data_IF_744932151413
#
_entry.id   IF_744932151413
#
_cell.length_a   1.000
_cell.length_b   1.000
_cell.length_c   1.000
_cell.angle_alpha   90.00
_cell.angle_beta   90.00
_cell.angle_gamma   90.00
#
_symmetry.space_group_name_H-M   'P 1'
#
loop_
_entity.id
_entity.type
_entity.pdbx_description
1 polymer ?
#
# COMPACT_ATOMS: atom_id res chain seq x y z
N UNK A 1 -15.02 15.98 7.12
CA UNK A 1 -16.44 15.98 7.14
C UNK A 1 -16.18 13.82 6.96
N UNK A 2 -17.32 14.22 7.70
CA UNK A 2 -17.77 12.37 8.69
C UNK A 2 -17.94 11.66 7.57
N UNK A 3 -17.48 10.35 7.13
CA UNK A 3 -17.92 9.51 5.97
C UNK A 3 -19.08 8.52 6.85
N UNK A 4 -20.43 8.91 6.75
CA UNK A 4 -21.52 7.72 6.87
C UNK A 4 -20.47 6.13 6.27
N UNK A 5 -19.95 5.77 6.66
CA UNK A 5 -20.22 4.42 5.92
C UNK A 5 -21.19 3.51 6.19
N UNK A 6 -21.43 3.57 4.62
CA UNK A 6 -22.55 2.36 4.26
C UNK A 6 -22.06 1.15 4.74
N UNK A 7 -22.34 0.38 5.88
CA UNK A 7 -22.49 -0.28 6.74
C UNK A 7 -23.52 -1.99 6.26
N UNK A 8 -24.53 -1.66 6.11
CA UNK A 8 -25.79 -1.86 5.61
C UNK A 8 -26.13 -2.42 4.38
N UNK A 9 -25.29 -3.30 4.12
CA UNK A 9 -25.90 -3.96 2.16
C UNK A 9 -27.49 -4.59 2.75
N UNK A 10 -28.31 -4.59 1.57
CA UNK A 10 -29.36 -5.41 2.14
C UNK A 10 -28.63 -7.25 1.53
N UNK A 11 -29.47 -7.94 2.22
CA UNK A 11 -28.99 -9.45 1.71
C UNK A 11 -28.88 -9.26 -0.18
N UNK A 12 -28.41 -10.76 0.08
CA UNK A 12 -27.97 -11.13 -1.39
C UNK A 12 -26.85 -10.48 -2.27
N UNK A 13 -26.69 -10.76 -3.40
CA UNK A 13 -25.70 -10.19 -4.73
C UNK A 13 -25.62 -8.58 -4.49
N UNK A 14 -26.22 -7.53 -3.91
CA UNK A 14 -26.62 -6.05 -4.29
C UNK A 14 -24.85 -5.26 -3.89
N UNK A 15 -24.12 -6.01 -3.07
CA UNK A 15 -22.99 -5.42 -2.87
C UNK A 15 -22.25 -5.84 -4.35
N UNK A 16 -22.18 -7.40 -3.99
CA UNK A 16 -20.91 -7.50 -5.44
C UNK A 16 -21.76 -6.88 -6.67
N UNK A 17 -23.27 -6.88 -6.70
CA UNK A 17 -23.38 -6.30 -8.22
C UNK A 17 -23.00 -4.41 -7.86
N UNK A 18 -23.07 -3.90 -6.96
CA UNK A 18 -22.66 -2.64 -7.17
C UNK A 18 -21.04 -2.49 -7.35
N UNK A 19 -20.21 -3.46 -6.79
CA UNK A 19 -18.76 -3.46 -7.10
C UNK A 19 -18.34 -3.66 -8.52
N UNK A 20 -19.26 -4.43 -8.79
CA UNK A 20 -18.89 -4.82 -10.74
C UNK A 20 -19.35 -3.79 -11.51
N UNK A 21 -20.22 -3.56 -11.18
CA UNK A 21 -20.95 -2.44 -11.64
C UNK A 21 -19.92 -1.12 -11.95
N UNK A 22 -19.74 -1.01 -10.27
CA UNK A 22 -18.38 0.61 -10.13
C UNK A 22 -17.22 0.46 -11.02
N UNK A 23 -16.71 -1.04 -11.02
CA UNK A 23 -15.73 -1.17 -11.74
C UNK A 23 -15.85 -1.29 -13.25
N UNK A 24 -16.91 -1.48 -14.26
CA UNK A 24 -17.57 -0.81 -15.21
C UNK A 24 -18.27 0.07 -15.26
N UNK A 25 -18.05 1.20 -14.26
CA UNK A 25 -18.61 2.11 -14.50
C UNK A 25 -19.06 2.97 -15.87
N UNK A 26 -20.05 3.88 -15.89
CA UNK A 26 -20.51 4.39 -17.48
C UNK A 26 -20.76 3.37 -18.41
N UNK A 27 -20.73 2.44 -18.60
CA UNK A 27 -20.83 1.00 -19.61
C UNK A 27 -22.34 0.44 -19.20
N UNK A 28 -23.06 0.10 -20.13
CA UNK A 28 -23.61 -0.93 -20.27
C UNK A 28 -23.65 -1.99 -19.87
N UNK A 29 -23.85 -2.88 -18.94
CA UNK A 29 -23.46 -4.48 -19.09
C UNK A 29 -24.75 -5.61 -19.08
N UNK A 30 -24.44 -6.34 -19.96
CA UNK A 30 -26.01 -6.83 -20.38
C UNK A 30 -26.50 -7.78 -19.17
N UNK A 31 -27.67 -8.19 -18.95
CA UNK A 31 -28.06 -9.02 -17.88
C UNK A 31 -27.91 -10.12 -17.66
N UNK A 32 -27.29 -10.80 -18.68
CA UNK A 32 -26.69 -12.28 -18.77
C UNK A 32 -25.56 -12.39 -18.27
N UNK A 33 -24.56 -11.26 -18.80
CA UNK A 33 -23.18 -11.47 -18.69
C UNK A 33 -23.33 -10.87 -16.53
N UNK A 34 -24.05 -10.07 -16.24
CA UNK A 34 -24.51 -9.65 -14.84
C UNK A 34 -24.64 -10.96 -14.03
N UNK A 35 -25.67 -11.72 -14.77
CA UNK A 35 -26.38 -12.82 -14.00
C UNK A 35 -24.92 -13.89 -13.91
N UNK A 36 -23.94 -14.39 -14.90
CA UNK A 36 -22.83 -15.21 -14.83
C UNK A 36 -22.21 -15.04 -14.35
N UNK A 37 -21.88 -13.30 -14.06
CA UNK A 37 -20.59 -12.55 -13.18
C UNK A 37 -20.80 -13.61 -11.66
N UNK A 38 -22.18 -13.05 -11.56
CA UNK A 38 -22.62 -13.21 -9.72
C UNK A 38 -22.94 -14.25 -9.14
N UNK A 39 -23.47 -15.29 -10.31
CA UNK A 39 -23.79 -16.81 -10.07
C UNK A 39 -23.75 -17.40 -10.56
N UNK A 40 -22.14 -17.34 -10.62
CA UNK A 40 -21.38 -18.94 -11.41
C UNK A 40 -22.13 -20.30 -11.56
N UNK A 41 -22.20 -21.12 -12.84
CA UNK A 41 -23.00 -22.16 -12.79
C UNK A 41 -24.60 -21.98 -12.77
N UNK A 42 -24.78 -21.19 -12.47
CA UNK A 42 -26.48 -20.80 -12.83
C UNK A 42 -27.15 -20.44 -14.19
N UNK A 43 -28.03 -21.43 -14.33
CA UNK A 43 -28.93 -21.19 -15.79
C UNK A 43 -29.51 -19.36 -16.23
N UNK A 44 -28.61 -19.13 -16.84
CA UNK A 44 -29.53 -17.82 -16.84
C UNK A 44 -31.17 -17.90 -17.28
N UNK A 45 -31.77 -16.89 -17.08
CA UNK A 45 -33.20 -16.97 -17.41
C UNK A 45 -33.73 -15.66 -17.85
N UNK A 46 -34.37 -14.70 -18.62
CA UNK A 46 -34.67 -13.81 -18.68
C UNK A 46 -35.80 -12.95 -17.68
N UNK A 47 -36.49 -14.20 -17.03
CA UNK A 47 -37.62 -14.02 -16.16
C UNK A 47 -36.85 -14.24 -14.18
N UNK A 48 -35.52 -14.33 -14.71
CA UNK A 48 -34.94 -14.82 -13.47
C UNK A 48 -34.77 -13.62 -12.18
N UNK A 49 -35.31 -13.87 -11.12
CA UNK A 49 -35.93 -13.25 -10.48
C UNK A 49 -34.59 -12.39 -9.55
N UNK A 50 -33.95 -13.21 -9.30
CA UNK A 50 -32.35 -12.95 -8.49
C UNK A 50 -31.71 -12.06 -8.47
N UNK A 51 -31.40 -11.34 -10.08
CA UNK A 51 -31.16 -10.45 -10.74
C UNK A 51 -31.64 -9.17 -10.26
N UNK A 52 -32.75 -9.28 -10.24
CA UNK A 52 -33.85 -7.99 -9.86
C UNK A 52 -34.12 -7.74 -8.59
N UNK A 53 -34.40 -8.67 -7.62
CA UNK A 53 -34.13 -8.49 -6.54
C UNK A 53 -32.65 -8.11 -6.06
N UNK A 54 -31.59 -8.61 -6.76
CA UNK A 54 -30.21 -7.56 -6.82
C UNK A 54 -30.26 -6.29 -7.26
N UNK A 55 -30.63 -5.69 -7.64
CA UNK A 55 -31.06 -4.68 -8.64
C UNK A 55 -31.72 -3.65 -7.60
N UNK A 56 -33.07 -3.99 -7.03
CA UNK A 56 -33.87 -3.54 -5.90
C UNK A 56 -33.03 -3.39 -4.98
N UNK A 57 -32.57 -4.23 -4.56
CA UNK A 57 -31.40 -4.33 -3.09
C UNK A 57 -30.54 -3.22 -2.99
N UNK A 58 -30.04 -3.33 -4.43
CA UNK A 58 -28.95 -1.88 -4.72
C UNK A 58 -29.63 -0.52 -4.41
N UNK A 59 -30.38 -0.82 -5.34
CA UNK A 59 -31.29 0.65 -5.46
C UNK A 59 -31.54 1.30 -4.18
N UNK A 60 -32.56 0.16 -3.22
CA UNK A 60 -32.79 0.78 -1.72
C UNK A 60 -31.44 1.05 -1.27
N UNK A 61 -30.72 0.56 -0.84
CA UNK A 61 -28.84 0.58 -0.12
C UNK A 61 -28.39 2.27 -0.74
N UNK A 62 -28.51 2.53 -2.10
CA UNK A 62 -28.20 3.71 -2.83
C UNK A 62 -29.17 4.83 -2.34
N UNK A 63 -30.24 5.22 -2.08
CA UNK A 63 -31.68 5.99 -1.96
C UNK A 63 -31.17 5.96 -0.37
N UNK A 64 -31.00 5.08 0.59
CA UNK A 64 -31.11 6.02 1.78
C UNK A 64 -29.79 6.12 2.25
N UNK A 65 -28.25 5.83 1.28
CA UNK A 65 -26.66 6.42 1.26
C UNK A 65 -27.08 7.86 1.24
N UNK A 66 -28.00 8.36 -0.33
CA UNK A 66 -28.13 9.73 -0.37
C UNK A 66 -29.05 10.67 0.72
N UNK A 67 -29.80 9.74 1.28
CA UNK A 67 -30.69 10.30 2.23
C UNK A 67 -30.24 11.38 3.05
N UNK A 68 -28.67 10.61 3.41
CA UNK A 68 -27.79 11.33 4.50
C UNK A 68 -27.18 12.49 4.05
N UNK A 69 -26.85 12.76 2.25
CA UNK A 69 -26.47 14.03 2.18
C UNK A 69 -26.68 14.61 0.46
N UNK A 70 -27.18 15.49 1.03
CA UNK A 70 -28.12 16.33 -0.21
C UNK A 70 -27.37 16.91 -1.45
N UNK A 71 -26.43 17.23 -1.06
CA UNK A 71 -25.33 17.92 -1.81
C UNK A 71 -24.44 17.09 -2.93
N UNK A 72 -24.55 15.36 -2.84
CA UNK A 72 -23.84 14.70 -3.43
C UNK A 72 -24.61 14.53 -4.31
N UNK A 73 -24.29 14.18 -5.98
CA UNK A 73 -24.74 13.53 -7.14
C UNK A 73 -24.99 12.13 -6.55
N UNK A 74 -26.27 11.87 -6.51
CA UNK A 74 -26.72 10.47 -6.63
C UNK A 74 -26.44 9.46 -7.22
N UNK A 75 -25.29 8.43 -7.02
CA UNK A 75 -25.04 7.44 -8.05
C UNK A 75 -26.15 6.40 -7.84
N UNK A 76 -26.16 6.36 -9.36
CA UNK A 76 -27.62 5.46 -9.85
C UNK A 76 -27.24 4.14 -10.76
N UNK A 77 -28.37 3.41 -10.34
CA UNK A 77 -28.29 1.96 -11.33
C UNK A 77 -29.34 2.45 -12.23
N UNK A 78 -28.74 3.13 -13.23
CA UNK A 78 -29.93 3.40 -14.26
C UNK A 78 -30.07 1.49 -15.72
N UNK A 79 -31.83 1.23 -15.55
CA UNK A 79 -31.37 0.71 -15.99
C UNK A 79 -31.95 0.72 -17.79
N UNK A 80 -31.25 0.00 -18.64
CA UNK A 80 -31.20 0.14 -20.13
C UNK A 80 -31.98 -1.20 -20.51
N UNK A 81 -32.38 -0.72 -21.86
CA UNK A 81 -32.88 -2.11 -22.84
C UNK A 81 -32.77 -3.13 -22.49
N UNK A 82 -31.53 -3.33 -22.95
CA UNK A 82 -30.51 -4.83 -22.25
C UNK A 82 -29.69 -5.02 -21.22
N UNK A 83 -29.73 -4.04 -20.27
CA UNK A 83 -29.06 -4.53 -19.16
C UNK A 83 -28.96 -3.13 -17.83
N UNK A 84 -27.83 -3.14 -17.34
CA UNK A 84 -27.76 -2.11 -15.82
C UNK A 84 -26.58 -1.25 -16.47
N UNK A 85 -26.44 0.32 -15.85
CA UNK A 85 -25.24 0.46 -15.87
C UNK A 85 -25.11 1.56 -14.36
N UNK A 86 -24.09 1.44 -13.60
CA UNK A 86 -23.85 2.84 -12.69
C UNK A 86 -23.45 3.72 -13.36
N UNK A 87 -24.41 4.87 -12.78
CA UNK A 87 -23.86 6.49 -12.90
C UNK A 87 -22.79 6.65 -11.68
N UNK A 88 -21.67 6.83 -11.59
CA UNK A 88 -21.02 7.09 -10.34
C UNK A 88 -20.20 8.23 -10.79
N UNK A 89 -20.84 9.23 -11.85
CA UNK A 89 -19.57 10.41 -12.40
C UNK A 89 -19.72 11.43 -10.99
N UNK A 90 -18.56 11.75 -10.91
CA UNK A 90 -17.42 12.48 -10.06
C UNK A 90 -17.54 11.91 -8.46
N UNK A 91 -17.81 10.40 -8.73
CA UNK A 91 -17.46 9.63 -7.66
C UNK A 91 -16.06 9.87 -7.26
N UNK A 92 -15.18 9.72 -6.43
CA UNK A 92 -14.12 9.72 -5.80
C UNK A 92 -13.77 8.40 -5.33
N UNK A 93 -13.23 7.67 -6.47
CA UNK A 93 -12.68 5.92 -6.13
C UNK A 93 -11.02 6.14 -5.78
N UNK A 94 -10.33 5.26 -5.01
CA UNK A 94 -9.08 5.31 -4.38
C UNK A 94 -8.24 4.08 -5.96
N UNK A 95 -9.04 3.20 -6.42
CA UNK A 95 -8.70 2.26 -7.72
C UNK A 95 -8.46 3.82 -8.71
N UNK A 96 -8.97 4.81 -9.04
CA UNK A 96 -8.85 5.32 -10.23
C UNK A 96 -7.26 6.20 -9.71
N UNK A 97 -7.63 6.91 -8.77
CA UNK A 97 -6.68 7.44 -7.73
C UNK A 97 -5.41 7.03 -8.04
N UNK A 98 -5.07 5.37 -8.33
CA UNK A 98 -4.08 4.58 -7.81
C UNK A 98 -3.69 4.78 -9.34
N UNK A 99 -4.37 4.36 -10.11
CA UNK A 99 -3.99 4.31 -12.00
C UNK A 99 -3.31 5.51 -12.00
N UNK A 100 -4.10 6.53 -11.69
CA UNK A 100 -3.87 8.06 -12.08
C UNK A 100 -2.39 8.24 -11.53
N UNK A 101 -2.38 7.72 -10.29
CA UNK A 101 -0.92 8.01 -9.63
C UNK A 101 0.26 7.21 -10.61
N UNK A 102 -0.56 5.78 -10.81
CA UNK A 102 0.96 5.15 -11.60
C UNK A 102 1.22 5.43 -12.98
N UNK A 103 0.11 6.01 -13.89
CA UNK A 103 -0.06 6.99 -15.05
C UNK A 103 1.10 7.88 -14.90
N UNK A 104 1.00 8.84 -14.47
CA UNK A 104 1.42 10.36 -13.52
C UNK A 104 3.57 9.40 -13.79
N UNK A 105 3.07 8.68 -12.42
CA UNK A 105 4.80 8.10 -12.31
C UNK A 105 5.27 7.72 -13.88
N UNK A 106 4.75 6.81 -14.70
CA UNK A 106 5.27 6.78 -16.08
C UNK A 106 5.96 7.77 -16.78
N UNK A 107 4.75 8.41 -16.83
CA UNK A 107 5.12 9.84 -17.43
C UNK A 107 5.95 10.63 -17.10
N UNK A 108 6.43 10.53 -15.84
CA UNK A 108 7.52 11.43 -15.26
C UNK A 108 8.99 10.67 -15.79
N UNK A 109 8.89 9.65 -15.18
CA UNK A 109 10.24 8.25 -15.45
C UNK A 109 10.29 8.63 -17.37
N UNK A 110 9.37 8.57 -18.43
CA UNK A 110 9.39 8.67 -19.34
C UNK A 110 10.53 10.19 -19.86
N UNK A 111 10.07 11.13 -18.83
CA UNK A 111 10.78 12.40 -19.76
C UNK A 111 12.10 12.71 -18.63
N UNK A 112 12.14 11.84 -18.12
CA UNK A 112 13.82 11.82 -16.79
C UNK A 112 13.22 12.61 -15.56
N UNK A 113 12.26 12.81 -15.13
CA UNK A 113 11.49 13.74 -13.98
C UNK A 113 11.67 12.83 -12.57
N UNK A 114 12.50 12.42 -12.61
CA UNK A 114 12.70 10.91 -11.39
C UNK A 114 12.35 11.59 -9.96
N UNK A 115 12.47 12.71 -9.48
CA UNK A 115 11.91 13.08 -8.23
C UNK A 115 10.33 12.90 -8.30
N UNK A 116 9.40 13.58 -9.32
CA UNK A 116 8.31 13.50 -9.82
C UNK A 116 7.80 11.93 -9.47
N UNK A 117 8.51 11.47 -10.14
CA UNK A 117 8.47 10.04 -10.89
C UNK A 117 8.14 9.29 -9.41
N UNK A 118 9.10 9.27 -8.22
CA UNK A 118 8.98 8.94 -6.80
C UNK A 118 7.76 9.22 -6.31
N UNK A 119 7.13 10.62 -6.18
CA UNK A 119 6.24 11.25 -5.53
C UNK A 119 4.79 10.84 -6.16
N UNK A 120 4.65 10.08 -7.40
CA UNK A 120 3.79 9.37 -8.10
C UNK A 120 3.70 8.26 -7.41
N UNK A 121 4.52 7.40 -7.69
CA UNK A 121 4.45 6.20 -7.02
C UNK A 121 4.30 5.71 -5.28
N UNK A 122 4.95 6.94 -4.64
CA UNK A 122 4.22 6.96 -3.28
C UNK A 122 2.72 7.69 -3.19
N UNK A 123 2.58 8.08 -3.63
CA UNK A 123 0.99 7.89 -3.93
C UNK A 123 0.20 6.94 -4.28
N UNK A 124 0.60 6.33 -5.33
CA UNK A 124 -0.06 4.84 -5.77
C UNK A 124 0.20 4.01 -4.16
N UNK A 125 1.34 3.88 -3.77
CA UNK A 125 1.59 2.91 -2.98
C UNK A 125 0.86 3.01 -1.53
N UNK A 126 0.87 4.63 -1.23
CA UNK A 126 0.20 4.82 0.07
C UNK A 126 -1.70 4.55 -0.22
N UNK A 127 -2.05 4.47 -1.53
CA UNK A 127 -3.43 3.78 -2.01
C UNK A 127 -3.62 2.42 -1.82
N UNK A 128 -2.46 1.39 -1.67
CA UNK A 128 -2.69 0.33 -2.04
C UNK A 128 -2.66 0.27 -0.70
N UNK A 129 -3.86 -0.30 0.14
CA UNK A 129 -3.28 -0.95 2.05
C UNK A 129 -4.08 -2.31 2.46
N UNK A 130 -4.18 -3.10 0.80
CA UNK A 130 -4.77 -4.52 0.96
C UNK A 130 -5.26 -4.97 0.09
N UNK A 131 -5.49 -5.98 -0.01
CA UNK A 131 -5.67 -6.96 -1.65
C UNK A 131 -7.12 -6.06 -2.12
N UNK A 132 -7.77 -5.81 -3.40
CA UNK A 132 -8.80 -5.48 -4.03
C UNK A 132 -9.96 -6.71 -3.60
N UNK A 133 -11.00 -5.74 -2.84
CA UNK A 133 -12.29 -6.40 -2.57
C UNK A 133 -11.71 -7.46 -1.51
N UNK A 134 -10.61 -7.32 -0.48
CA UNK A 134 -10.93 -8.05 0.08
C UNK A 134 -12.31 -9.06 1.28
N UNK A 135 -12.17 -9.97 1.03
CA UNK A 135 -13.19 -10.79 1.57
C UNK A 135 -14.31 -10.93 0.97
N UNK A 136 -14.35 -10.56 -0.77
CA UNK A 136 -14.94 -11.50 -1.63
C UNK A 136 -14.41 -11.78 -2.17
N UNK A 137 -15.19 -13.08 -2.91
CA UNK A 137 -15.01 -14.43 -3.70
C UNK A 137 -15.76 -14.25 -5.28
N UNK A 138 -14.49 -14.62 -6.08
CA UNK A 138 -15.10 -14.50 -7.46
C UNK A 138 -14.22 -14.55 -8.82
N UNK A 139 -14.33 -15.27 -9.91
CA UNK A 139 -13.11 -14.71 -10.92
C UNK A 139 -12.85 -13.61 -11.15
N UNK A 140 -14.13 -12.43 -11.25
CA UNK A 140 -13.64 -11.25 -11.94
C UNK A 140 -13.07 -10.48 -10.65
N UNK A 141 -13.22 -11.04 -9.18
CA UNK A 141 -12.34 -10.29 -8.20
C UNK A 141 -10.89 -10.99 -8.07
N UNK A 142 -10.89 -12.19 -8.39
CA UNK A 142 -9.40 -12.24 -8.36
C UNK A 142 -8.46 -12.17 -9.56
N UNK A 143 -9.03 -12.14 -11.18
CA UNK A 143 -8.78 -11.10 -11.62
C UNK A 143 -8.10 -10.05 -11.63
N UNK A 144 -8.92 -8.89 -10.87
CA UNK A 144 -8.61 -7.56 -10.52
C UNK A 144 -7.89 -7.39 -9.56
N UNK A 145 -7.92 -8.59 -8.29
CA UNK A 145 -6.86 -8.51 -7.24
C UNK A 145 -5.48 -8.73 -7.66
N UNK A 146 -5.18 -9.79 -8.68
CA UNK A 146 -3.96 -10.11 -9.12
C UNK A 146 -3.46 -9.13 -10.25
N UNK A 147 -4.21 -8.33 -11.12
CA UNK A 147 -3.79 -7.03 -11.55
C UNK A 147 -3.40 -6.10 -10.70
N UNK A 148 -4.49 -5.79 -9.54
CA UNK A 148 -3.65 -4.21 -8.82
C UNK A 148 -2.58 -4.27 -7.63
N UNK A 149 -2.27 -6.03 -7.56
CA UNK A 149 -1.23 -6.84 -7.12
C UNK A 149 -0.17 -6.57 -7.27
N UNK A 150 -0.25 -6.62 -8.70
CA UNK A 150 1.32 -6.93 -9.42
C UNK A 150 1.55 -5.72 -9.71
N UNK A 151 0.59 -3.98 -9.99
CA UNK A 151 0.48 -3.15 -9.82
C UNK A 151 1.20 -2.11 -8.96
N UNK A 152 0.94 -2.55 -7.87
CA UNK A 152 1.22 -2.05 -6.20
C UNK A 152 2.92 -2.87 -5.59
N UNK A 153 3.20 -4.05 -6.24
CA UNK A 153 4.67 -4.72 -5.95
C UNK A 153 5.43 -3.56 -7.32
N UNK A 154 5.59 -3.28 -8.65
CA UNK A 154 5.80 -2.40 -9.47
C UNK A 154 6.43 -1.15 -8.72
N UNK A 155 5.12 -0.58 -8.36
CA UNK A 155 5.46 0.65 -7.33
C UNK A 155 6.42 0.76 -6.30
N UNK A 156 6.50 -0.46 -5.69
CA UNK A 156 6.80 -0.33 -4.31
C UNK A 156 8.49 -0.83 -5.14
N UNK A 157 8.61 -1.49 -5.85
CA UNK A 157 9.82 -2.05 -6.13
C UNK A 157 10.17 -0.37 -6.99
N UNK A 158 10.01 0.29 -7.42
CA UNK A 158 10.32 1.83 -7.54
C UNK A 158 10.63 2.55 -6.79
N UNK A 159 10.16 2.41 -5.80
CA UNK A 159 10.40 3.27 -4.61
C UNK A 159 11.72 2.49 -3.92
N UNK A 160 11.64 1.46 -3.63
CA UNK A 160 12.69 0.52 -3.26
C UNK A 160 14.23 1.19 -4.12
N UNK A 161 14.23 1.20 -5.49
CA UNK A 161 15.46 1.18 -6.32
C UNK A 161 15.50 2.21 -5.84
N UNK A 162 14.60 3.25 -6.09
CA UNK A 162 15.19 5.13 -5.56
C UNK A 162 15.50 5.16 -4.21
N UNK A 163 15.20 4.68 -3.12
CA UNK A 163 15.68 4.79 -1.66
C UNK A 163 17.08 4.09 -1.88
N UNK A 164 17.25 3.21 -2.43
CA UNK A 164 18.26 2.58 -2.36
C UNK A 164 19.82 3.50 -3.37
N UNK A 165 18.87 4.12 -4.31
CA UNK A 165 20.39 5.23 -5.11
C UNK A 165 20.27 6.32 -4.08
N UNK A 166 19.39 6.86 -3.47
CA UNK A 166 19.52 7.98 -2.80
C UNK A 166 20.15 7.76 -1.61
N UNK A 167 20.63 6.11 -0.86
CA UNK A 167 20.98 5.99 0.17
C UNK A 167 20.06 6.14 1.34
N UNK A 168 18.78 5.83 1.21
CA UNK A 168 17.82 6.15 2.43
C UNK A 168 17.59 5.17 2.68
N UNK A 169 17.99 4.92 4.00
CA UNK A 169 17.99 2.97 4.50
C UNK A 169 16.66 2.81 5.08
N UNK A 170 16.00 4.06 5.66
CA UNK A 170 14.57 3.97 6.42
C UNK A 170 14.01 3.51 4.75
N UNK A 171 13.29 4.43 3.88
CA UNK A 171 12.56 4.62 2.49
C UNK A 171 12.66 3.27 2.13
N UNK A 172 14.19 2.87 2.18
CA UNK A 172 14.33 1.15 1.19
C UNK A 172 13.65 0.33 2.31
N UNK A 173 14.15 -0.21 3.38
CA UNK A 173 13.75 -1.00 4.48
C UNK A 173 11.75 -1.16 4.12
N UNK A 174 11.36 0.36 4.74
CA UNK A 174 9.94 -0.15 4.55
C UNK A 174 9.22 -0.54 3.18
N UNK A 175 10.09 0.08 1.78
CA UNK A 175 9.39 -0.58 0.72
C UNK A 175 9.51 -2.13 0.68
N UNK A 176 10.49 -2.59 1.44
CA UNK A 176 10.98 -4.09 0.93
C UNK A 176 10.03 -4.87 1.99
N UNK A 177 9.49 -3.85 3.09
CA UNK A 177 8.55 -4.65 4.30
C UNK A 177 7.53 -4.96 3.70
N UNK A 178 6.79 -3.66 3.07
CA UNK A 178 5.61 -3.61 2.17
C UNK A 178 5.44 -4.76 1.01
N UNK A 179 6.60 -4.92 0.22
CA UNK A 179 6.58 -5.90 -0.66
C UNK A 179 6.14 -7.01 -0.22
N UNK A 180 6.84 -7.78 1.22
CA UNK A 180 6.86 -8.97 1.30
C UNK A 180 5.63 -8.88 2.28
N UNK A 181 5.01 -7.99 2.28
CA UNK A 181 3.42 -8.54 3.19
C UNK A 181 2.50 -8.81 1.74
N UNK A 182 2.57 -7.83 1.08
CA UNK A 182 2.03 -8.72 -0.39
C UNK A 182 2.49 -9.74 -0.81
N UNK A 183 3.68 -10.44 -1.53
CA UNK A 183 4.38 -11.18 -1.71
C UNK A 183 5.71 -11.28 -0.80
N UNK A 184 5.17 -12.68 0.13
CA UNK A 184 6.20 -13.06 1.10
C UNK A 184 7.64 -13.78 0.36
N UNK A 185 7.50 -14.23 -1.09
CA UNK A 185 8.28 -15.33 -1.60
C UNK A 185 9.30 -14.77 -2.29
N UNK A 186 9.54 -13.43 -2.74
CA UNK A 186 10.51 -12.36 -3.02
C UNK A 186 11.65 -12.75 -2.38
N UNK A 187 12.72 -13.71 -2.71
CA UNK A 187 13.73 -13.82 -2.13
C UNK A 187 14.51 -12.33 -1.87
N UNK A 188 14.98 -11.88 -3.38
CA UNK A 188 15.74 -10.34 -3.54
C UNK A 188 15.07 -9.54 -2.45
N UNK A 189 13.99 -9.57 -2.10
CA UNK A 189 14.00 -8.37 -1.16
C UNK A 189 14.50 -8.72 0.43
N UNK A 190 14.46 -9.94 0.73
CA UNK A 190 15.15 -10.33 1.74
C UNK A 190 16.85 -10.26 1.81
N UNK A 191 17.06 -10.17 0.69
CA UNK A 191 18.21 -10.44 0.42
C UNK A 191 19.20 -8.81 0.45
N UNK A 192 17.86 -7.75 -0.12
CA UNK A 192 18.29 -6.20 -0.02
C UNK A 192 17.89 -5.89 1.35
N UNK A 193 17.22 -6.40 2.37
CA UNK A 193 17.10 -6.32 3.56
C UNK A 193 18.36 -6.70 4.19
N UNK A 194 19.04 -7.85 4.43
CA UNK A 194 20.20 -8.30 4.81
C UNK A 194 21.03 -7.78 4.51
N UNK A 195 21.58 -7.24 2.84
CA UNK A 195 22.56 -6.48 2.76
C UNK A 195 22.90 -4.61 3.71
N UNK A 196 21.06 -4.13 3.93
CA UNK A 196 21.15 -3.16 4.32
C UNK A 196 21.17 -3.22 5.55
N UNK A 197 20.97 -4.36 6.70
CA UNK A 197 21.16 -4.16 8.08
C UNK A 197 22.86 -5.11 8.19
N UNK A 198 23.38 -5.34 7.29
CA UNK A 198 25.12 -5.93 7.48
C UNK A 198 25.63 -4.85 7.34
N UNK A 199 25.78 -3.67 6.16
CA UNK A 199 26.36 -2.95 6.08
C UNK A 199 26.34 -2.14 7.49
N UNK A 200 25.31 -1.79 8.11
CA UNK A 200 25.33 -1.38 9.53
C UNK A 200 25.78 -1.63 10.96
N UNK A 201 26.41 -3.48 10.65
CA UNK A 201 26.74 -3.97 11.48
C UNK A 201 25.45 -4.64 12.28
N UNK A 202 24.17 -4.69 11.73
CA UNK A 202 23.08 -5.00 12.51
C UNK A 202 22.47 -6.32 12.43
N UNK A 203 23.77 -7.41 12.80
CA UNK A 203 23.88 -8.79 12.62
C UNK A 203 22.10 -9.79 12.85
N UNK A 204 22.18 -8.97 14.27
CA UNK A 204 20.90 -9.34 14.74
C UNK A 204 19.76 -9.54 13.48
N UNK A 205 19.30 -8.85 13.09
CA UNK A 205 18.50 -8.55 11.98
C UNK A 205 18.76 -9.00 10.52
N UNK A 206 20.44 -9.40 10.26
CA UNK A 206 19.85 -9.93 9.08
C UNK A 206 19.91 -11.46 9.65
N UNK A 207 20.23 -11.93 10.69
CA UNK A 207 19.37 -13.60 11.08
C UNK A 207 18.24 -13.44 11.14
N UNK A 208 17.68 -12.59 11.70
CA UNK A 208 15.85 -12.83 11.71
C UNK A 208 15.71 -12.25 10.31
N UNK A 209 16.00 -11.80 9.33
CA UNK A 209 15.16 -12.08 7.96
C UNK A 209 15.68 -13.28 7.07
N UNK A 210 16.85 -13.56 7.52
CA UNK A 210 17.14 -14.97 6.65
C UNK A 210 16.28 -15.94 7.09
N UNK A 211 16.20 -15.77 8.69
CA UNK A 211 15.56 -16.70 9.12
C UNK A 211 13.61 -17.09 8.65
N UNK A 212 13.27 -15.38 8.72
CA UNK A 212 11.87 -15.80 8.20
C UNK A 212 11.80 -15.98 6.45
N UNK A 213 12.63 -15.65 5.54
CA UNK A 213 12.80 -16.10 4.31
C UNK A 213 12.83 -17.59 4.48
N UNK A 214 13.86 -18.31 5.09
CA UNK A 214 13.86 -20.02 5.06
C UNK A 214 11.84 -20.27 5.54
N UNK A 215 12.09 -20.30 6.42
CA UNK A 215 10.57 -20.53 7.43
C UNK A 215 9.69 -20.50 6.32
N UNK A 216 9.54 -19.26 5.38
CA UNK A 216 8.17 -19.06 4.42
C UNK A 216 8.00 -19.86 3.30
N UNK A 217 9.34 -20.04 2.97
CA UNK A 217 9.57 -20.62 1.61
C UNK A 217 9.43 -22.28 2.02
N UNK A 218 9.95 -22.97 2.95
CA UNK A 218 10.43 -24.12 3.32
C UNK A 218 8.38 -24.52 3.61
N UNK A 219 8.04 -24.04 4.75
CA UNK A 219 6.19 -24.34 4.96
C UNK A 219 5.03 -24.00 3.85
N UNK A 220 5.46 -22.74 2.78
CA UNK A 220 4.67 -22.70 1.77
C UNK A 220 4.48 -23.47 0.68
N UNK A 221 6.11 -23.33 0.24
CA UNK A 221 6.58 -24.45 -1.25
C UNK A 221 7.22 -25.78 -0.75
N UNK A 222 7.79 -26.07 0.15
CA UNK A 222 8.49 -26.54 0.20
C UNK A 222 9.86 -26.58 -0.32
N UNK A 223 10.55 -25.75 -0.46
CA UNK A 223 11.83 -25.51 -0.86
C UNK A 223 12.78 -25.11 -0.10
N UNK A 224 14.39 -24.80 -0.72
CA UNK A 224 15.10 -24.45 0.10
C UNK A 224 15.73 -23.06 -0.29
N UNK A 225 15.86 -21.65 0.41
CA UNK A 225 16.67 -20.84 -0.11
C UNK A 225 17.19 -21.00 -1.53
N UNK A 226 17.23 -19.77 -2.41
CA UNK A 226 17.99 -20.08 -3.25
C UNK A 226 19.79 -19.79 -2.85
N UNK A 227 20.86 -20.37 -3.42
CA UNK A 227 22.23 -19.87 -3.02
C UNK A 227 22.74 -19.03 -3.01
N UNK A 228 21.98 -17.91 -4.32
CA UNK A 228 22.77 -16.40 -3.61
C UNK A 228 21.96 -16.18 -2.50
N UNK A 229 20.80 -16.43 -1.72
CA UNK A 229 20.53 -16.14 -0.47
C UNK A 229 21.34 -15.97 0.47
N UNK A 230 21.61 -17.60 0.33
CA UNK A 230 22.81 -18.28 1.31
C UNK A 230 23.84 -17.46 1.27
N UNK A 231 24.77 -17.14 0.33
CA UNK A 231 25.65 -16.65 0.12
C UNK A 231 25.38 -15.05 0.89
N UNK A 232 24.54 -14.46 0.27
CA UNK A 232 24.40 -13.47 1.21
C UNK A 232 24.37 -12.98 2.73
N UNK A 233 23.67 -14.16 3.08
CA UNK A 233 23.56 -14.51 4.56
C UNK A 233 25.12 -14.61 5.00
N UNK A 234 26.07 -15.48 4.88
CA UNK A 234 27.02 -16.17 5.23
C UNK A 234 27.86 -14.75 5.05
N UNK A 235 28.19 -14.01 3.85
CA UNK A 235 28.79 -13.19 3.78
C UNK A 235 28.85 -11.91 5.16
N UNK A 236 27.28 -11.89 5.23
CA UNK A 236 27.26 -10.71 5.95
C UNK A 236 27.32 -11.18 7.54
N UNK A 237 27.06 -12.20 7.96
CA UNK A 237 27.23 -12.73 9.40
C UNK A 237 28.96 -12.87 9.64
N UNK A 238 30.19 -13.11 8.07
CA UNK A 238 31.60 -13.22 8.76
C UNK A 238 31.81 -11.73 8.38
N UNK A 239 31.07 -10.15 8.72
CA UNK A 239 31.67 -9.12 8.45
C UNK A 239 32.05 -8.72 7.20
N UNK A 240 31.59 -9.29 5.87
CA UNK A 240 32.27 -9.01 4.70
C UNK A 240 31.12 -7.72 4.08
N UNK A 241 29.92 -7.47 4.52
CA UNK A 241 29.21 -7.04 3.98
C UNK A 241 29.34 -5.40 4.77
N UNK A 242 29.99 -5.41 5.64
CA UNK A 242 29.63 -3.70 6.59
C UNK A 242 30.25 -3.05 5.95
N UNK A 243 29.59 -1.91 5.90
CA UNK A 243 30.66 -0.64 5.56
C UNK A 243 31.66 -0.12 5.91
N UNK A 244 32.98 -0.06 5.27
CA UNK A 244 34.08 0.30 5.78
C UNK A 244 33.81 1.64 6.72
N UNK A 245 34.55 1.57 7.97
CA UNK A 245 34.19 2.24 9.09
C UNK A 245 34.87 3.38 8.05
N UNK A 246 34.33 4.50 8.14
CA UNK A 246 34.80 6.03 7.66
C UNK A 246 36.18 5.80 8.67
N UNK A 247 37.39 5.34 8.19
CA UNK A 247 38.17 6.10 8.67
C UNK A 247 38.34 7.27 9.24
N UNK A 248 38.07 7.78 10.46
CA UNK A 248 38.55 8.49 11.39
C UNK A 248 40.35 8.82 11.48
N UNK A 249 40.45 9.03 9.93
CA UNK A 249 42.06 9.37 10.62
C UNK A 249 41.77 10.68 12.10
N UNK A 250 41.73 9.87 12.62
CA UNK A 250 42.67 10.44 13.77
C UNK A 250 43.86 10.84 13.57
N UNK A 251 44.38 11.48 12.79
CA UNK A 251 44.84 12.69 13.03
C UNK A 251 45.59 12.77 14.31
N UNK A 252 46.78 12.18 14.23
CA UNK A 252 47.61 12.21 16.14
C UNK A 252 48.16 13.48 15.77
N UNK A 253 48.21 14.35 17.08
CA UNK A 253 48.61 15.73 16.98
C UNK A 253 47.78 16.90 16.21
N UNK A 254 46.97 17.82 16.91
CA UNK A 254 47.43 18.88 17.31
C UNK A 254 46.50 19.87 18.65
N UNK A 255 47.07 19.66 20.17
CA UNK A 255 47.15 20.78 20.78
C UNK A 255 45.59 20.70 22.10
N UNK A 256 46.09 19.90 23.34
CA UNK A 256 45.58 20.73 24.10
C UNK A 256 45.02 22.11 23.86
N UNK A 257 43.53 22.09 24.34
CA UNK A 257 43.30 24.01 24.62
C UNK A 257 43.31 23.83 25.97
N UNK A 258 43.66 25.17 26.81
CA UNK A 258 43.41 25.24 28.15
C UNK A 258 42.11 25.71 28.39
N UNK A 259 41.47 25.01 29.23
CA UNK A 259 40.04 25.22 30.00
C UNK A 259 39.59 26.58 30.44
N UNK A 260 38.72 27.29 29.80
CA UNK A 260 38.50 28.80 30.39
C UNK A 260 37.83 28.87 31.60
N UNK A 261 38.77 28.74 32.95
CA UNK A 261 38.49 29.93 34.43
C UNK A 261 37.69 30.52 34.67
N UNK A 262 36.77 30.04 35.48
CA UNK A 262 35.59 30.45 35.88
C UNK A 262 35.56 31.87 36.35
N UNK A 263 34.32 33.05 35.80
CA UNK A 263 34.14 33.78 36.22
C UNK A 263 32.77 33.60 36.67
N UNK A 264 32.69 34.16 38.51
CA UNK A 264 31.78 34.41 39.04
C UNK A 264 30.33 35.45 38.71
N UNK A 265 29.27 35.29 38.60
CA UNK A 265 28.49 36.88 38.83
C UNK A 265 27.97 37.03 39.98
N UNK A 266 29.02 38.11 40.40
CA UNK A 266 28.38 39.06 41.90
C UNK A 266 26.34 38.91 41.58
N UNK A 267 25.92 38.71 43.10
CA UNK A 267 24.61 38.85 43.00
C UNK A 267 23.29 39.95 42.95
N UNK A 268 22.94 39.23 42.76
CA UNK A 268 21.60 40.33 42.34
C UNK A 268 20.08 39.78 43.09
N UNK A 269 19.15 40.28 44.05
CA UNK A 269 18.42 39.63 44.78
C UNK A 269 16.92 39.41 43.91
N UNK A 270 16.36 38.84 44.90
CA UNK A 270 14.62 37.86 44.17
C UNK A 270 14.00 39.18 43.87
N UNK A 271 13.08 38.29 43.11
CA UNK A 271 11.33 38.82 42.33
C UNK A 271 10.51 37.39 42.39
N UNK A 272 9.78 37.91 42.84
CA UNK A 272 8.04 36.89 43.72
C UNK A 272 7.42 35.83 42.81
N UNK A 273 6.91 34.92 43.61
CA UNK A 273 5.75 34.31 43.29
C UNK A 273 4.97 34.26 42.56
N UNK A 274 4.72 34.45 41.28
CA UNK A 274 3.14 34.26 40.58
C UNK A 274 2.50 32.76 40.35
N UNK A 275 1.77 32.87 40.53
CA UNK A 275 0.53 32.14 41.03
C UNK A 275 -0.12 31.05 39.56
N UNK A 276 -0.38 30.02 38.89
CA UNK A 276 -0.64 29.07 38.21
C UNK A 276 -2.02 29.56 37.96
N UNK A 277 -2.95 29.22 37.00
CA UNK A 277 -4.15 28.57 36.79
C UNK A 277 -4.55 27.81 35.98
N UNK A 278 -5.30 26.46 36.66
CA UNK A 278 -5.60 25.93 36.07
C UNK A 278 -6.93 25.68 35.07
N UNK A 279 -6.46 25.45 33.71
CA UNK A 279 -7.60 24.42 32.93
C UNK A 279 -7.48 24.21 31.80
#
# INVERSE_FOLDING_TARGET
>A
MGSAAVTSWHAGKARQLFQYLLLNRGRIIRREKLFETLWPGGAWSRSSSSLKVAVHGLRRTLERAAGGAPDLRPVEVVSREHGYQLDATGLWLDIDEFDRALRAAHAAEARGARAEATACYRRAARLYTGDFLAGEDGDWVDEQRAYYRTRALHALTCLRADALLRGDHAEAVDACRRILEIDPYQEEVYQTLMVLHARRGELGQVRSWHRMCVRRLQRDLNVPPAETTRRIFIRAVRGELRAPEARTTRTDGARRCPAPRSRRPPGARPAPRIVRPRR
#
